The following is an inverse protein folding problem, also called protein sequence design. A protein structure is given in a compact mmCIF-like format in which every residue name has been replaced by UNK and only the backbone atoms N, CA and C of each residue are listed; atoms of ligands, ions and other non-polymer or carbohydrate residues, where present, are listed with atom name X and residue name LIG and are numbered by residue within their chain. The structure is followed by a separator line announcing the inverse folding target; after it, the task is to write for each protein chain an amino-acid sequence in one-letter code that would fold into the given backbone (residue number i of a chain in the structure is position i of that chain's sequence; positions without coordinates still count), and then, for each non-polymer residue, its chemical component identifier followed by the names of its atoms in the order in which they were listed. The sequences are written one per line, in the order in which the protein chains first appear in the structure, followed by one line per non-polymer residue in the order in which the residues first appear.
data_IF_425210112856
#
_entry.id   IF_425210112856
#
_cell.length_a   1.000
_cell.length_b   1.000
_cell.length_c   1.000
_cell.angle_alpha   90.00
_cell.angle_beta   90.00
_cell.angle_gamma   90.00
#
_symmetry.space_group_name_H-M   'P 1'
#
loop_
_entity.id
_entity.type
_entity.pdbx_description
1 polymer ?
#
# COMPACT_ATOMS: atom_id res chain seq x y z
N UNK A 1 9.29 29.80 6.75
CA UNK A 1 9.94 28.59 6.75
C UNK A 1 9.23 28.12 5.49
N UNK A 2 9.58 27.52 4.13
CA UNK A 2 9.09 26.58 3.50
C UNK A 2 9.01 25.72 3.99
N UNK A 3 8.00 24.83 3.73
CA UNK A 3 7.65 23.49 4.58
C UNK A 3 8.61 22.90 3.69
N UNK A 4 9.41 22.27 4.18
CA UNK A 4 10.62 20.89 3.41
C UNK A 4 9.47 19.79 2.88
N UNK A 5 9.53 19.77 1.55
CA UNK A 5 8.60 19.01 0.59
C UNK A 5 8.83 18.00 1.47
N UNK A 6 8.08 17.06 1.81
CA UNK A 6 8.53 15.25 1.84
C UNK A 6 9.43 14.58 0.83
N UNK A 7 10.28 14.27 1.33
CA UNK A 7 11.37 13.46 0.62
C UNK A 7 11.43 12.10 1.14
N UNK A 8 10.99 10.46 0.56
CA UNK A 8 10.87 9.55 1.39
C UNK A 8 12.39 8.83 0.92
N UNK A 9 12.68 8.79 0.12
CA UNK A 9 14.73 8.88 -0.05
C UNK A 9 15.49 9.47 0.82
N UNK A 10 15.09 10.31 1.68
CA UNK A 10 15.74 10.94 2.65
C UNK A 10 15.68 10.30 4.55
N UNK A 11 16.43 10.30 4.77
CA UNK A 11 16.62 10.06 6.50
C UNK A 11 16.18 10.97 7.03
N UNK A 12 15.25 10.45 8.16
CA UNK A 12 14.45 11.75 8.58
C UNK A 12 14.84 11.06 10.21
N UNK A 13 13.84 11.55 11.40
CA UNK A 13 13.82 11.25 12.70
C UNK A 13 13.09 10.36 12.78
N UNK A 14 13.21 9.18 13.69
CA UNK A 14 12.81 8.37 14.11
C UNK A 14 11.58 8.38 14.31
N UNK A 15 10.33 8.09 13.98
CA UNK A 15 9.07 8.33 14.92
C UNK A 15 8.71 7.60 15.55
N UNK A 16 9.57 6.69 15.85
CA UNK A 16 9.33 5.92 17.29
C UNK A 16 10.05 6.55 18.47
N UNK A 17 11.01 7.24 18.41
CA UNK A 17 12.14 7.78 19.33
C UNK A 17 10.84 9.25 20.19
N UNK A 18 10.02 9.62 19.32
CA UNK A 18 9.56 10.40 19.82
C UNK A 18 7.95 9.87 20.65
N UNK A 19 7.36 8.49 20.58
CA UNK A 19 6.78 7.75 21.46
C UNK A 19 7.38 7.43 22.41
N UNK A 20 8.52 7.05 22.59
CA UNK A 20 9.36 6.07 23.19
C UNK A 20 9.92 7.38 23.97
N UNK A 21 9.87 8.89 23.79
CA UNK A 21 10.50 9.43 24.74
C UNK A 21 9.02 9.98 25.75
N UNK A 22 8.24 10.45 24.84
CA UNK A 22 6.44 10.65 25.61
C UNK A 22 6.58 9.65 26.65
N UNK A 23 6.72 8.08 26.19
CA UNK A 23 6.41 7.30 27.39
C UNK A 23 7.53 7.02 28.28
N UNK A 24 9.17 7.53 28.28
CA UNK A 24 9.88 7.55 29.37
C UNK A 24 9.13 9.01 30.24
N UNK A 25 8.83 10.13 29.59
CA UNK A 25 8.17 11.18 30.76
C UNK A 25 6.96 10.67 31.45
N UNK A 26 6.33 10.27 30.85
CA UNK A 26 5.01 9.42 31.23
C UNK A 26 5.29 8.93 32.53
N UNK A 27 5.70 7.79 32.60
CA UNK A 27 6.57 6.95 33.43
C UNK A 27 7.57 7.60 34.68
N UNK A 28 8.44 8.18 34.29
CA UNK A 28 8.68 9.42 35.61
C UNK A 28 8.06 10.27 36.21
N UNK A 29 7.31 10.54 35.79
CA UNK A 29 6.12 11.80 35.92
C UNK A 29 5.31 10.32 37.36
N UNK A 30 5.30 9.14 36.67
CA UNK A 30 3.82 8.44 37.70
C UNK A 30 5.13 7.79 38.81
N UNK A 31 6.29 7.71 38.59
CA UNK A 31 7.14 6.94 39.31
C UNK A 31 7.62 8.09 40.68
N UNK A 32 7.72 9.15 40.32
CA UNK A 32 7.91 10.91 41.33
C UNK A 32 6.54 10.77 42.42
N UNK A 33 5.58 10.25 42.14
CA UNK A 33 4.35 10.53 42.54
C UNK A 33 3.90 9.06 43.14
N UNK A 34 4.32 8.09 42.96
CA UNK A 34 4.25 6.81 43.54
C UNK A 34 4.45 6.96 45.01
N UNK A 35 3.82 6.27 45.71
CA UNK A 35 4.39 6.21 47.11
C UNK A 35 4.05 4.99 47.82
N UNK A 36 3.98 4.10 46.86
CA UNK A 36 3.98 2.18 47.32
C UNK A 36 5.23 1.88 46.89
N UNK A 37 6.19 1.09 47.26
CA UNK A 37 7.73 0.77 47.18
C UNK A 37 7.17 -0.04 45.90
N UNK A 38 6.51 -1.21 45.82
CA UNK A 38 6.78 -2.52 44.89
C UNK A 38 6.16 -1.81 43.60
N UNK A 39 4.90 -1.11 44.06
CA UNK A 39 4.66 0.18 42.14
C UNK A 39 5.91 0.83 42.11
N UNK A 40 6.68 1.65 43.04
CA UNK A 40 7.78 2.10 42.36
C UNK A 40 8.36 1.61 41.74
N UNK A 41 9.00 0.10 42.57
CA UNK A 41 9.85 -0.63 41.91
C UNK A 41 9.46 -1.47 40.51
N UNK A 42 8.14 -1.50 40.16
CA UNK A 42 7.34 -1.83 39.13
C UNK A 42 7.53 -0.85 37.89
N UNK A 43 7.69 0.45 38.16
CA UNK A 43 7.72 1.22 36.63
C UNK A 43 8.73 1.75 37.11
N UNK A 44 9.73 1.66 38.01
CA UNK A 44 11.53 1.71 37.58
C UNK A 44 11.69 0.65 36.53
N UNK A 45 10.84 -0.53 36.52
CA UNK A 45 11.80 -1.28 35.69
C UNK A 45 11.17 -1.05 34.45
N UNK A 46 10.38 -0.53 34.11
CA UNK A 46 9.58 -0.15 33.01
C UNK A 46 10.21 0.83 31.68
N UNK A 47 10.47 2.06 33.01
CA UNK A 47 11.08 3.20 32.83
C UNK A 47 12.45 2.58 32.01
N UNK A 48 13.19 1.60 32.68
CA UNK A 48 14.38 0.57 32.42
C UNK A 48 14.24 0.17 31.01
N UNK A 49 13.28 -0.88 30.39
CA UNK A 49 12.68 -1.20 29.39
C UNK A 49 12.58 0.19 28.37
N UNK A 50 11.64 0.98 28.24
CA UNK A 50 11.92 2.15 27.72
C UNK A 50 13.15 2.63 27.44
N UNK A 51 14.26 3.18 28.68
CA UNK A 51 15.08 3.05 27.88
C UNK A 51 15.93 2.39 27.27
N UNK A 52 16.40 1.23 27.60
CA UNK A 52 17.14 0.03 26.86
C UNK A 52 16.89 0.69 25.40
N UNK A 53 15.29 0.30 24.77
CA UNK A 53 14.11 0.56 23.62
C UNK A 53 15.01 1.60 22.91
N UNK A 54 15.10 2.88 23.97
CA UNK A 54 15.58 4.15 23.46
C UNK A 54 16.65 4.32 22.45
N UNK A 55 18.15 3.37 23.12
CA UNK A 55 19.33 2.91 22.92
C UNK A 55 19.82 2.32 21.44
N UNK A 56 18.48 1.50 21.52
CA UNK A 56 18.75 0.39 20.53
C UNK A 56 18.05 1.25 18.84
N UNK A 57 17.01 2.07 19.20
CA UNK A 57 16.66 2.39 18.57
C UNK A 57 17.25 3.22 17.38
N UNK A 58 17.39 3.51 16.34
CA UNK A 58 18.33 4.19 15.21
C UNK A 58 17.85 5.88 15.45
N UNK A 59 18.49 6.94 15.87
CA UNK A 59 18.19 8.34 15.34
C UNK A 59 17.61 8.51 14.13
N UNK A 60 17.96 8.14 13.08
CA UNK A 60 17.27 8.06 11.53
C UNK A 60 16.82 6.84 11.15
N UNK A 61 15.69 7.21 10.38
CA UNK A 61 15.45 5.88 9.68
C UNK A 61 15.02 6.63 8.23
N UNK A 62 15.05 5.53 7.30
CA UNK A 62 14.73 5.84 5.82
C UNK A 62 13.25 5.49 5.44
N UNK A 63 12.48 5.87 4.88
CA UNK A 63 11.00 5.26 4.64
C UNK A 63 11.45 4.40 3.68
N UNK A 64 12.05 4.05 2.81
CA UNK A 64 12.60 3.08 1.73
C UNK A 64 13.61 2.12 2.09
N UNK A 65 13.86 1.03 1.34
CA UNK A 65 15.25 0.17 1.19
C UNK A 65 15.00 -0.06 -0.41
N UNK A 66 16.39 0.14 -0.44
CA UNK A 66 16.98 -0.53 -1.87
C UNK A 66 16.70 -1.92 -1.89
N UNK A 67 16.12 -2.49 -2.95
CA UNK A 67 15.83 -3.77 -3.16
C UNK A 67 14.03 -4.24 -3.33
N UNK A 68 13.89 -5.07 -3.77
CA UNK A 68 12.48 -5.93 -3.99
C UNK A 68 11.85 -7.24 -2.90
N UNK A 69 10.74 -7.09 -2.66
CA UNK A 69 10.12 -7.98 -2.11
C UNK A 69 9.69 -9.10 -2.81
N UNK A 70 9.87 -10.20 -2.23
CA UNK A 70 9.38 -11.12 -2.98
C UNK A 70 7.60 -11.68 -3.43
N UNK A 71 6.81 -11.52 -4.07
CA UNK A 71 5.72 -11.36 -4.36
C UNK A 71 5.22 -12.47 -4.58
N UNK A 72 5.81 -13.83 -4.49
CA UNK A 72 4.96 -14.77 -4.78
C UNK A 72 3.89 -15.52 -4.33
N UNK A 73 3.45 -15.07 -2.65
CA UNK A 73 2.45 -15.21 -1.60
C UNK A 73 1.39 -14.60 -1.76
N UNK A 74 1.40 -13.73 -3.40
CA UNK A 74 0.10 -12.70 -3.08
C UNK A 74 -0.17 -12.77 -4.57
N UNK A 75 -0.17 -14.00 -5.17
CA UNK A 75 -0.76 -14.40 -6.55
C UNK A 75 -1.86 -15.35 -6.15
N UNK A 76 -3.04 -15.13 -6.50
CA UNK A 76 -3.94 -16.07 -6.80
C UNK A 76 -3.58 -17.20 -7.30
N UNK A 77 -3.48 -18.60 -7.01
CA UNK A 77 -3.10 -19.24 -7.55
C UNK A 77 -4.40 -20.01 -8.22
N UNK A 78 -3.84 -20.30 -9.63
CA UNK A 78 -4.88 -21.00 -10.73
C UNK A 78 -5.24 -22.42 -10.49
N UNK A 79 -5.06 -23.22 -9.52
CA UNK A 79 -5.45 -23.97 -9.30
C UNK A 79 -6.83 -23.93 -8.23
N UNK A 80 -7.15 -22.58 -7.38
CA UNK A 80 -8.17 -21.94 -7.13
C UNK A 80 -8.85 -22.00 -8.37
N UNK A 81 -9.15 -21.70 -9.41
CA UNK A 81 -9.91 -21.07 -10.42
C UNK A 81 -10.61 -22.70 -10.70
N UNK A 82 -11.87 -22.47 -11.30
CA UNK A 82 -13.08 -23.67 -11.82
C UNK A 82 -12.62 -23.89 -12.86
N UNK A 83 -12.73 -25.41 -13.77
CA UNK A 83 -12.58 -25.52 -14.69
C UNK A 83 -13.43 -24.42 -16.49
N UNK A 84 -14.17 -23.58 -15.87
CA UNK A 84 -14.86 -22.75 -16.50
C UNK A 84 -14.44 -21.22 -16.80
N UNK A 85 -13.55 -20.65 -16.11
CA UNK A 85 -12.52 -19.22 -15.60
C UNK A 85 -12.13 -19.52 -16.71
N UNK A 86 -12.06 -17.74 -17.10
CA UNK A 86 -11.26 -17.25 -17.91
C UNK A 86 -9.98 -17.83 -18.45
N UNK A 87 -9.59 -17.74 -19.66
CA UNK A 87 -8.35 -18.27 -20.31
C UNK A 87 -7.30 -16.99 -19.40
N UNK A 88 -6.25 -17.36 -18.28
CA UNK A 88 -5.55 -16.47 -17.96
C UNK A 88 -4.00 -16.86 -18.73
N UNK A 89 -3.55 -15.64 -19.50
CA UNK A 89 -2.38 -15.60 -19.93
C UNK A 89 -1.29 -15.86 -19.04
N UNK A 90 0.25 -15.32 -19.31
CA UNK A 90 1.19 -15.42 -18.72
C UNK A 90 1.68 -14.56 -17.77
N UNK A 91 1.22 -13.27 -18.30
CA UNK A 91 1.69 -12.26 -17.99
C UNK A 91 0.93 -11.49 -16.34
N UNK A 92 1.51 -10.65 -15.77
CA UNK A 92 1.30 -10.00 -14.27
C UNK A 92 0.32 -8.82 -14.70
N UNK A 93 -0.12 -8.13 -14.24
CA UNK A 93 -0.62 -6.82 -14.05
C UNK A 93 0.42 -5.37 -13.98
N UNK A 94 1.42 -5.93 -13.61
CA UNK A 94 2.72 -5.00 -13.22
C UNK A 94 3.98 -5.54 -14.74
N UNK A 95 3.60 -6.52 -15.34
CA UNK A 95 4.91 -6.69 -15.94
C UNK A 95 5.22 -5.55 -17.03
N UNK A 96 4.45 -4.88 -17.21
CA UNK A 96 4.54 -4.76 -18.80
C UNK A 96 4.09 -2.93 -18.23
N UNK A 97 4.95 -1.67 -19.11
CA UNK A 97 4.69 -0.65 -18.99
C UNK A 97 4.18 -0.19 -19.90
N UNK A 98 2.98 -0.36 -20.06
CA UNK A 98 2.17 0.34 -21.43
C UNK A 98 0.94 0.61 -20.76
N UNK A 99 -0.48 1.61 -22.35
CA UNK A 99 -1.54 1.40 -21.94
C UNK A 99 -1.86 0.40 -22.56
N UNK A 100 -2.82 -0.60 -21.68
CA UNK A 100 -3.45 -1.50 -22.19
C UNK A 100 -5.19 -1.30 -22.48
N UNK A 101 -5.62 -2.08 -23.29
CA UNK A 101 -7.30 -2.39 -23.70
C UNK A 101 -7.71 -3.85 -23.25
N UNK A 102 -8.44 -4.26 -23.13
CA UNK A 102 -9.96 -5.36 -22.80
C UNK A 102 -8.29 -6.54 -22.06
N UNK A 103 -7.85 -6.25 -21.36
CA UNK A 103 -6.84 -6.69 -20.22
C UNK A 103 -7.21 -6.68 -18.79
N UNK A 104 -8.11 -7.80 -18.26
CA UNK A 104 -8.29 -7.95 -16.79
C UNK A 104 -7.85 -8.68 -16.01
N UNK A 105 -8.09 -8.65 -14.90
CA UNK A 105 -7.62 -9.66 -13.73
C UNK A 105 -8.36 -9.25 -12.70
N UNK A 106 -8.45 -10.28 -11.58
CA UNK A 106 -9.15 -10.15 -10.49
C UNK A 106 -8.14 -9.43 -9.18
N UNK A 107 -8.84 -8.73 -8.28
CA UNK A 107 -8.22 -8.20 -7.32
C UNK A 107 -9.11 -8.43 -6.16
N UNK A 108 -8.66 -8.68 -4.70
CA UNK A 108 -9.15 -9.11 -3.77
C UNK A 108 -7.94 -9.28 -2.71
N UNK A 109 -8.26 -8.82 -1.09
CA UNK A 109 -7.53 -9.14 -0.40
C UNK A 109 -5.88 -8.77 -0.31
N UNK A 110 -6.14 -7.59 -1.08
CA UNK A 110 -4.13 -7.32 -1.97
C UNK A 110 -3.48 -8.31 -2.58
N UNK A 111 -4.13 -9.60 -3.31
CA UNK A 111 -4.10 -10.24 -3.72
C UNK A 111 -4.54 -10.14 -5.30
N UNK A 112 -3.95 -10.34 -6.23
CA UNK A 112 -4.13 -10.58 -7.76
C UNK A 112 -4.13 -12.33 -8.66
N UNK A 113 -4.96 -11.77 -9.85
CA UNK A 113 -4.86 -12.69 -11.08
C UNK A 113 -3.82 -12.71 -11.60
N UNK A 114 -3.77 -13.39 -12.50
CA UNK A 114 -3.00 -13.24 -14.20
C UNK A 114 -3.89 -12.42 -14.91
N UNK A 115 -3.18 -11.62 -15.90
CA UNK A 115 -4.27 -11.08 -16.69
C UNK A 115 -4.68 -12.37 -17.48
N UNK A 116 -6.21 -11.70 -18.00
CA UNK A 116 -6.69 -12.39 -19.20
C UNK A 116 -7.61 -11.49 -20.04
N UNK A 117 -7.76 -12.18 -20.95
CA UNK A 117 -8.25 -11.49 -22.70
C UNK A 117 -10.35 -11.65 -22.78
N UNK A 118 -10.72 -11.17 -23.40
CA UNK A 118 -11.92 -11.11 -23.41
C UNK A 118 -13.16 -10.72 -22.34
N UNK A 119 -14.29 -10.33 -23.16
CA UNK A 119 -16.10 -9.67 -21.90
C UNK A 119 -15.49 -10.09 -20.97
N UNK A 120 -15.79 -8.96 -19.85
CA UNK A 120 -15.46 -9.29 -18.26
C UNK A 120 -16.53 -10.32 -17.76
N UNK A 121 -15.53 -11.23 -16.93
CA UNK A 121 -16.15 -12.41 -16.59
C UNK A 121 -17.55 -12.23 -15.70
N UNK A 122 -18.68 -13.19 -16.45
CA UNK A 122 -19.64 -12.88 -15.88
C UNK A 122 -19.79 -13.08 -14.43
N UNK A 123 -20.24 -12.30 -13.17
CA UNK A 123 -19.92 -12.08 -11.93
C UNK A 123 -20.70 -13.39 -10.99
N UNK A 124 -22.13 -13.89 -11.68
CA UNK A 124 -22.40 -14.82 -11.25
C UNK A 124 -22.14 -16.70 -11.56
N UNK A 125 -20.87 -16.47 -12.69
CA UNK A 125 -20.08 -17.82 -12.86
C UNK A 125 -18.43 -17.77 -11.73
N UNK A 126 -18.17 -16.81 -11.23
CA UNK A 126 -17.22 -15.96 -10.59
C UNK A 126 -16.34 -17.86 -10.34
N UNK A 127 -15.20 -18.21 -10.63
CA UNK A 127 -14.87 -19.49 -10.67
C UNK A 127 -14.08 -19.01 -9.25
N UNK A 128 -14.13 -19.11 -7.87
CA UNK A 128 -13.89 -19.55 -6.46
C UNK A 128 -12.67 -18.43 -6.12
N UNK A 129 -12.58 -17.42 -5.62
CA UNK A 129 -11.98 -16.88 -4.69
C UNK A 129 -12.03 -17.23 -3.61
N UNK A 130 -10.99 -17.30 -2.48
CA UNK A 130 -11.37 -17.30 -1.30
C UNK A 130 -12.87 -16.81 -0.55
N UNK A 131 -13.52 -18.02 0.15
CA UNK A 131 -14.44 -17.42 0.45
C UNK A 131 -15.07 -16.33 1.75
N UNK A 132 -15.78 -15.66 1.59
CA UNK A 132 -15.84 -14.54 2.66
C UNK A 132 -15.07 -13.04 2.41
N UNK A 133 -14.80 -13.07 0.60
CA UNK A 133 -14.12 -11.51 0.54
C UNK A 133 -14.76 -10.76 -0.57
N UNK A 134 -14.88 -9.47 -0.97
CA UNK A 134 -15.05 -9.17 -1.61
C UNK A 134 -14.04 -8.75 -2.47
N UNK A 135 -14.48 -8.54 -4.09
CA UNK A 135 -13.69 -9.10 -5.04
C UNK A 135 -13.52 -8.24 -6.29
N UNK A 136 -13.14 -7.66 -6.97
CA UNK A 136 -13.11 -6.41 -7.99
C UNK A 136 -12.60 -7.40 -9.38
N UNK A 137 -13.33 -7.44 -10.37
CA UNK A 137 -12.76 -7.69 -11.66
C UNK A 137 -12.63 -5.92 -12.25
N UNK A 138 -10.91 -5.83 -12.47
CA UNK A 138 -10.61 -5.01 -13.05
C UNK A 138 -9.79 -4.64 -14.53
N UNK A 139 -10.29 -3.88 -15.22
CA UNK A 139 -9.58 -3.55 -16.59
C UNK A 139 -8.17 -3.25 -16.15
N UNK A 140 -7.00 -3.32 -16.59
CA UNK A 140 -5.47 -2.74 -16.22
C UNK A 140 -5.69 -1.98 -17.69
N UNK A 141 -5.55 -0.25 -17.32
CA UNK A 141 -5.50 0.30 -18.39
C UNK A 141 -4.29 1.14 -18.56
N UNK A 142 -3.14 1.28 -17.57
CA UNK A 142 -2.36 2.22 -17.48
C UNK A 142 -1.10 1.57 -16.21
N UNK A 143 0.37 1.40 -16.51
CA UNK A 143 1.26 1.11 -15.69
C UNK A 143 2.25 2.20 -15.89
N UNK A 144 2.94 2.37 -14.72
CA UNK A 144 3.54 3.94 -14.87
C UNK A 144 5.35 3.07 -15.60
N UNK A 145 5.92 4.06 -16.15
CA UNK A 145 7.04 3.36 -16.90
C UNK A 145 7.85 2.95 -15.91
N UNK A 146 8.43 3.90 -15.18
CA UNK A 146 9.43 2.93 -13.87
C UNK A 146 9.34 2.11 -13.52
N UNK A 147 10.40 0.81 -13.30
CA UNK A 147 10.95 -0.12 -12.85
C UNK A 147 10.66 0.66 -11.25
N UNK A 148 10.12 -1.12 -10.49
CA UNK A 148 10.00 -0.98 -9.35
C UNK A 148 11.73 -1.36 -8.38
N UNK A 149 12.31 -0.18 -8.12
CA UNK A 149 13.79 -0.49 -7.56
C UNK A 149 13.85 -0.34 -6.13
N UNK A 150 12.78 -0.03 -5.18
CA UNK A 150 12.75 0.36 -3.56
C UNK A 150 11.70 -0.57 -2.98
N UNK A 151 11.84 -1.21 -1.59
CA UNK A 151 10.04 -1.22 -0.97
C UNK A 151 9.97 -0.44 -0.13
N UNK A 152 9.14 0.06 0.39
CA UNK A 152 8.52 1.22 1.90
C UNK A 152 8.72 0.01 2.78
N UNK A 153 9.19 0.95 3.97
CA UNK A 153 9.36 0.13 5.52
C UNK A 153 8.14 0.71 5.94
N UNK A 154 7.82 1.80 6.13
CA UNK A 154 6.60 2.76 6.78
C UNK A 154 5.55 2.96 5.77
N UNK A 155 4.32 2.25 6.37
CA UNK A 155 3.16 2.58 6.14
C UNK A 155 2.38 3.75 5.40
N UNK A 156 3.28 5.02 6.21
CA UNK A 156 2.98 6.28 6.61
C UNK A 156 3.36 6.81 5.10
N UNK A 157 4.12 6.14 3.91
CA UNK A 157 5.03 6.86 3.26
C UNK A 157 3.96 7.14 2.08
N UNK A 158 3.26 6.68 1.61
CA UNK A 158 2.12 6.44 0.90
C UNK A 158 1.17 7.72 0.76
N UNK A 159 0.45 7.98 2.42
CA UNK A 159 -0.40 8.78 3.08
C UNK A 159 -0.10 9.87 2.60
N UNK A 160 1.35 10.31 3.04
CA UNK A 160 2.12 11.42 3.11
C UNK A 160 2.34 11.78 1.53
N UNK A 161 2.94 11.35 0.76
CA UNK A 161 3.23 11.47 -0.73
C UNK A 161 1.65 11.51 -1.44
N UNK A 162 0.40 10.89 -0.76
CA UNK A 162 -0.60 11.26 -1.23
C UNK A 162 -1.11 12.62 -1.24
N UNK A 163 -1.06 13.37 0.23
CA UNK A 163 -1.44 14.72 0.94
C UNK A 163 -0.85 15.42 0.17
N UNK A 164 0.53 15.56 -0.26
CA UNK A 164 1.08 16.81 -0.71
C UNK A 164 0.52 16.61 -2.51
N UNK A 165 0.35 15.20 -3.20
CA UNK A 165 -0.14 15.27 -4.73
C UNK A 165 -1.45 15.89 -4.61
N UNK A 166 -2.20 15.32 -3.92
CA UNK A 166 -3.58 15.91 -4.09
C UNK A 166 -3.99 17.79 -3.07
N UNK A 167 -3.05 18.05 -2.37
CA UNK A 167 -2.72 19.50 -2.66
C UNK A 167 -2.08 20.63 -3.61
N UNK A 168 -1.81 19.31 -4.22
CA UNK A 168 -1.46 20.75 -5.42
C UNK A 168 -2.20 20.17 -6.78
N UNK A 169 -3.77 19.15 -6.72
CA UNK A 169 -4.48 18.85 -7.80
C UNK A 169 -6.08 19.30 -6.94
N UNK A 170 -5.91 20.41 -7.74
CA UNK A 170 -7.41 21.44 -7.44
C UNK A 170 -8.53 20.40 -8.57
N UNK A 171 -9.28 20.25 -8.40
CA UNK A 171 -10.39 20.09 -9.23
C UNK A 171 -11.80 19.79 -8.60
N UNK A 172 -13.02 20.08 -8.88
CA UNK A 172 -14.23 19.82 -8.91
C UNK A 172 -14.95 19.24 -9.08
N UNK A 173 -16.00 17.92 -9.08
CA UNK A 173 -16.91 17.56 -9.42
C UNK A 173 -17.03 16.40 -10.25
N UNK A 174 -17.95 15.63 -9.73
CA UNK A 174 -19.07 14.08 -10.56
C UNK A 174 -18.88 13.60 -11.07
N UNK A 175 -18.58 12.56 -11.27
CA UNK A 175 -19.79 10.85 -12.13
C UNK A 175 -19.40 9.97 -11.29
N UNK A 176 -20.53 9.04 -11.00
CA UNK A 176 -20.82 7.84 -9.92
C UNK A 176 -20.23 7.11 -10.87
N UNK A 177 -19.39 6.77 -12.21
CA UNK A 177 -19.91 5.48 -12.54
C UNK A 177 -19.04 4.59 -12.92
N UNK A 178 -17.40 5.46 -13.13
CA UNK A 178 -16.53 4.84 -13.10
C UNK A 178 -16.16 5.31 -11.96
N UNK A 179 -15.04 3.75 -11.87
CA UNK A 179 -13.68 3.70 -10.47
C UNK A 179 -12.49 3.07 -10.96
N UNK A 180 -11.33 3.99 -10.52
CA UNK A 180 -10.15 4.11 -10.99
C UNK A 180 -9.65 3.33 -10.06
N UNK A 181 -8.66 2.64 -9.86
CA UNK A 181 -8.08 2.04 -8.86
C UNK A 181 -6.67 2.50 -8.93
N UNK A 182 -6.06 3.13 -8.06
CA UNK A 182 -4.32 3.16 -8.18
C UNK A 182 -3.50 2.23 -7.29
N UNK A 183 -3.34 0.95 -7.94
CA UNK A 183 -2.79 -0.15 -7.40
C UNK A 183 -1.13 0.42 -7.34
N UNK A 184 -0.71 0.03 -6.49
CA UNK A 184 0.80 -0.43 -5.99
C UNK A 184 1.27 -1.52 -6.91
N UNK A 185 2.58 -1.34 -6.85
CA UNK A 185 3.27 -2.78 -6.98
C UNK A 185 3.71 -3.73 -5.98
N UNK A 186 3.15 -4.89 -5.26
CA UNK A 186 3.68 -5.45 -4.20
C UNK A 186 5.27 -5.68 -4.24
N UNK A 187 5.80 -5.43 -5.04
CA UNK A 187 7.44 -5.78 -5.13
C UNK A 187 8.08 -4.08 -4.58
N UNK A 188 7.15 -3.23 -4.17
CA UNK A 188 7.58 -1.89 -3.52
C UNK A 188 7.06 -2.09 -2.34
N UNK A 189 6.60 -3.13 -1.44
CA UNK A 189 5.58 -2.61 0.13
C UNK A 189 5.81 -3.41 0.40
N UNK A 190 6.14 -3.14 1.99
CA UNK A 190 6.72 -4.11 2.65
C UNK A 190 5.58 -5.19 3.11
N UNK A 191 6.35 -6.32 3.66
CA UNK A 191 5.58 -7.45 3.29
C UNK A 191 4.97 -7.87 1.60
N UNK A 192 4.97 -7.33 0.45
CA UNK A 192 4.34 -8.04 -0.41
C UNK A 192 3.05 -7.70 -0.61
N UNK A 193 2.63 -7.38 0.09
CA UNK A 193 0.96 -6.85 -0.18
C UNK A 193 0.91 -5.84 -1.72
N UNK A 194 -0.21 -5.83 -2.47
CA UNK A 194 -0.05 -5.42 -3.57
C UNK A 194 -1.70 -3.90 -2.36
N UNK A 195 -1.09 -2.83 -2.27
CA UNK A 195 -2.34 -1.64 -1.58
C UNK A 195 -3.17 -1.21 -2.75
N UNK A 196 -4.11 -0.97 -2.74
CA UNK A 196 -5.15 0.19 -3.26
C UNK A 196 -4.42 1.32 -2.62
N UNK A 197 -3.42 2.04 -3.36
CA UNK A 197 -3.40 3.26 -2.85
C UNK A 197 -4.63 4.82 -2.57
N UNK A 198 -5.44 4.49 -3.44
CA UNK A 198 -6.12 5.27 -3.53
C UNK A 198 -7.37 4.59 -4.54
N UNK A 199 -8.42 5.30 -4.84
CA UNK A 199 -9.33 5.39 -5.52
C UNK A 199 -10.15 6.86 -6.09
N UNK A 200 -10.22 6.95 -8.17
CA UNK A 200 -10.94 8.14 -8.29
C UNK A 200 -11.97 7.78 -9.19
N UNK A 201 -12.60 8.71 -9.36
CA UNK A 201 -13.91 8.59 -10.92
C UNK A 201 -13.35 9.28 -11.84
N UNK A 202 -12.25 9.56 -12.15
CA UNK A 202 -11.26 10.74 -13.19
C UNK A 202 -10.51 9.91 -13.52
N UNK A 203 -10.04 9.28 -14.98
CA UNK A 203 -9.22 8.59 -15.70
C UNK A 203 -7.55 9.40 -15.38
N UNK A 204 -7.83 10.44 -16.10
CA UNK A 204 -6.24 11.33 -16.34
C UNK A 204 -6.31 11.60 -14.47
N UNK A 205 -6.85 11.62 -13.68
CA UNK A 205 -6.48 12.05 -12.32
C UNK A 205 -5.67 10.54 -11.91
N UNK A 206 -6.23 9.81 -12.19
CA UNK A 206 -5.63 8.41 -11.92
C UNK A 206 -4.25 7.94 -12.53
N UNK A 207 -3.98 8.80 -13.50
CA UNK A 207 -2.91 8.64 -14.57
C UNK A 207 -1.95 9.90 -13.74
N UNK A 208 -2.41 11.01 -13.66
CA UNK A 208 -1.69 11.89 -12.94
C UNK A 208 -1.14 11.37 -11.28
N UNK A 209 -1.92 10.93 -10.20
CA UNK A 209 -1.59 10.63 -8.90
C UNK A 209 -0.15 9.49 -9.26
N UNK A 210 -0.77 8.20 -10.11
CA UNK A 210 0.03 7.02 -9.92
C UNK A 210 1.35 7.78 -10.92
N UNK A 211 1.22 8.45 -11.83
CA UNK A 211 3.30 8.84 -12.45
C UNK A 211 3.71 10.18 -11.19
N UNK A 212 2.84 10.80 -10.73
CA UNK A 212 3.21 11.78 -8.99
C UNK A 212 3.97 11.04 -8.57
N UNK A 213 3.71 9.86 -7.77
CA UNK A 213 3.73 8.93 -7.09
C UNK A 213 5.15 7.64 -7.32
N UNK A 214 5.29 8.22 -8.53
CA UNK A 214 6.50 7.52 -9.34
C UNK A 214 7.43 8.15 -8.93
N UNK A 215 7.21 9.64 -9.05
CA UNK A 215 8.39 10.41 -9.09
C UNK A 215 8.99 11.16 -7.55
N UNK A 216 8.21 10.28 -6.72
CA UNK A 216 8.79 10.42 -5.36
C UNK A 216 8.85 9.47 -5.00
N UNK A 217 8.63 8.30 -5.51
CA UNK A 217 9.31 6.30 -5.10
C UNK A 217 9.67 5.77 -6.62
N UNK A 218 10.52 5.09 -6.22
CA UNK A 218 10.82 4.21 -7.47
C UNK A 218 10.64 2.90 -7.50
N UNK A 219 8.91 2.99 -7.56
CA UNK A 219 7.60 2.00 -7.33
C UNK A 219 6.83 2.13 -8.71
N UNK A 220 6.91 0.74 -9.21
CA UNK A 220 5.78 1.05 -10.38
C UNK A 220 4.35 0.94 -9.34
N UNK A 221 3.50 1.85 -10.41
CA UNK A 221 1.76 1.88 -10.14
C UNK A 221 1.10 1.55 -11.27
N UNK A 222 0.03 1.09 -10.97
CA UNK A 222 -0.88 0.76 -11.59
C UNK A 222 -2.34 1.28 -11.83
N UNK A 223 -3.22 1.58 -12.93
CA UNK A 223 -4.10 2.25 -12.86
C UNK A 223 -4.97 1.14 -13.21
N UNK A 224 -6.42 1.12 -12.79
CA UNK A 224 -7.04 0.15 -12.80
C UNK A 224 -8.55 0.43 -13.15
N UNK A 225 -9.67 0.24 -14.40
CA UNK A 225 -11.12 0.92 -13.92
C UNK A 225 -11.35 -0.84 -13.43
N UNK A 226 -12.33 0.02 -12.69
CA UNK A 226 -13.54 -0.90 -11.87
C UNK A 226 -14.57 -1.54 -12.63
N UNK A 227 -14.73 -2.71 -13.01
CA UNK A 227 -15.92 -3.64 -13.82
C UNK A 227 -16.97 -3.93 -13.69
N UNK A 228 -16.58 -5.15 -12.60
CA UNK A 228 -17.57 -5.85 -11.62
C UNK A 228 -16.78 -5.07 -10.34
N UNK A 229 -17.86 -6.03 -9.17
CA UNK A 229 -17.66 -6.32 -8.11
C UNK A 229 -18.42 -7.17 -7.49
N UNK A 230 -18.23 -8.15 -6.50
CA UNK A 230 -18.82 -9.19 -5.95
C UNK A 230 -18.61 -9.57 -5.12
N UNK A 231 -19.53 -9.98 -4.11
CA UNK A 231 -19.09 -10.53 -2.68
C UNK A 231 -19.45 -12.41 -2.32
N UNK A 232 -18.14 -13.02 -1.95
CA UNK A 232 -18.35 -14.20 -2.32
C UNK A 232 -18.49 -14.79 -0.57
N UNK A 233 -19.83 -14.12 0.04
CA UNK A 233 -20.21 -14.92 1.08
C UNK A 233 -21.45 -15.38 0.92
#
# INVERSE_FOLDING_TARGET
MMDKKYDPLQPRLNPEIEEILWLIKKNCDELIKEKNFLSRRGQARILIAHLEELVEQPEYFIDVEEGLIDDSRYWMKEGNFTNNSPLFLKEKPFDFAETTENLYFFYSNNKFSLLYKNVPFDPYYCPCLDYGFIVYTLEKLYTTQQETQVHINDNEVITNCLDEIKSSYSQQYLQTDNRYFILIDPLGVNYGLSLTVTTTNNYEEAIFIANSLTDYLPIRFLVAKQIYVFDTH
#
